data_IF_893620837641
#
_entry.id   IF_893620837641
#
_cell.length_a   1.000
_cell.length_b   1.000
_cell.length_c   1.000
_cell.angle_alpha   90.00
_cell.angle_beta   90.00
_cell.angle_gamma   90.00
#
_symmetry.space_group_name_H-M   'P 1'
#
loop_
_entity.id
_entity.type
_entity.pdbx_description
1 polymer ?
#
# COMPACT_ATOMS: atom_id res chain seq x y z
N UNK A 1 24.21 -15.76 19.70
CA UNK A 1 23.19 -15.61 18.98
C UNK A 1 21.80 -15.16 19.12
N UNK A 2 21.00 -16.06 20.37
CA UNK A 2 19.79 -15.62 20.53
C UNK A 2 19.75 -14.27 21.50
N UNK A 3 20.90 -14.44 22.33
CA UNK A 3 20.91 -12.69 22.99
C UNK A 3 20.93 -11.73 22.63
N UNK A 4 21.98 -11.74 21.63
CA UNK A 4 22.23 -10.23 20.53
C UNK A 4 21.90 -10.36 19.67
N UNK A 5 20.69 -10.99 19.19
CA UNK A 5 19.86 -10.66 18.25
C UNK A 5 18.39 -10.01 19.04
N UNK A 6 18.12 -10.20 20.29
CA UNK A 6 17.21 -9.84 20.90
C UNK A 6 17.98 -8.41 21.59
N UNK A 7 19.10 -8.13 21.68
CA UNK A 7 19.06 -6.73 21.59
C UNK A 7 19.33 -5.97 20.58
N UNK A 8 19.74 -6.68 19.36
CA UNK A 8 19.34 -6.17 18.47
C UNK A 8 17.91 -5.15 17.82
N UNK A 9 16.74 -6.15 18.64
CA UNK A 9 15.65 -5.66 18.27
C UNK A 9 14.88 -4.42 19.17
N UNK A 10 15.65 -5.15 20.74
CA UNK A 10 15.69 -4.09 21.56
C UNK A 10 15.79 -2.29 21.06
N UNK A 11 17.26 -2.43 21.00
CA UNK A 11 17.99 -1.39 20.13
C UNK A 11 16.89 -0.90 18.86
N UNK A 12 15.94 -1.33 18.24
CA UNK A 12 15.67 -1.45 17.25
C UNK A 12 14.07 -0.91 17.48
N UNK A 13 13.87 -0.41 18.88
CA UNK A 13 12.69 -0.10 19.81
C UNK A 13 11.33 -1.13 20.04
N UNK A 14 11.76 -2.51 19.55
CA UNK A 14 10.21 -3.44 19.68
C UNK A 14 10.54 -3.67 21.38
N UNK A 15 8.79 -3.95 21.67
CA UNK A 15 8.77 -3.85 23.11
C UNK A 15 8.96 -5.32 23.24
N UNK A 16 8.98 -5.93 24.49
CA UNK A 16 8.93 -7.26 25.04
C UNK A 16 7.68 -8.33 24.00
N UNK A 17 6.55 -7.68 23.88
CA UNK A 17 5.57 -8.78 23.50
C UNK A 17 6.23 -8.67 22.02
N UNK A 18 6.37 -8.08 21.31
CA UNK A 18 6.99 -7.96 19.59
C UNK A 18 8.24 -8.92 19.60
N UNK A 19 9.15 -8.75 20.57
CA UNK A 19 10.11 -9.62 20.96
C UNK A 19 10.33 -10.97 21.01
N UNK A 20 9.07 -11.36 21.80
CA UNK A 20 8.57 -12.66 22.23
C UNK A 20 8.22 -13.64 21.01
N UNK A 21 7.32 -12.84 19.82
CA UNK A 21 6.27 -13.30 18.92
C UNK A 21 7.90 -13.83 17.91
N UNK A 22 8.75 -12.47 17.79
CA UNK A 22 9.36 -12.66 16.81
C UNK A 22 10.56 -14.00 16.80
N UNK A 23 10.77 -14.21 18.39
CA UNK A 23 11.27 -15.16 19.05
C UNK A 23 10.51 -16.74 18.40
N UNK A 24 8.98 -16.87 18.69
CA UNK A 24 8.56 -17.73 18.62
C UNK A 24 8.34 -18.19 17.11
N UNK A 25 8.17 -17.29 16.13
CA UNK A 25 8.21 -17.05 14.40
C UNK A 25 9.51 -17.69 13.98
N UNK A 26 10.41 -17.25 14.57
CA UNK A 26 11.93 -17.81 14.08
C UNK A 26 12.34 -19.52 14.71
N UNK A 27 11.45 -19.65 15.80
CA UNK A 27 11.92 -21.16 16.21
C UNK A 27 10.98 -21.82 15.40
N UNK A 28 9.93 -21.38 14.98
CA UNK A 28 9.03 -22.51 14.00
C UNK A 28 9.69 -22.21 12.64
N UNK A 29 10.18 -21.35 11.93
CA UNK A 29 10.99 -21.74 10.91
C UNK A 29 12.50 -22.28 11.01
N UNK A 30 12.81 -22.43 12.26
CA UNK A 30 14.32 -23.09 12.47
C UNK A 30 13.72 -24.98 12.45
N UNK A 31 12.63 -24.99 13.01
CA UNK A 31 12.18 -26.13 13.54
C UNK A 31 12.12 -26.98 12.19
N UNK A 32 11.11 -26.04 10.92
CA UNK A 32 10.93 -26.74 10.00
C UNK A 32 12.08 -26.85 8.90
N UNK A 33 12.90 -25.79 9.02
CA UNK A 33 14.65 -26.31 8.29
C UNK A 33 15.30 -27.43 9.42
N UNK A 34 15.45 -28.08 10.11
CA UNK A 34 15.46 -29.08 11.07
C UNK A 34 14.81 -30.12 10.90
N UNK A 35 13.42 -30.46 10.81
CA UNK A 35 12.89 -31.61 10.09
C UNK A 35 12.70 -31.97 8.84
N UNK A 36 12.28 -30.64 7.41
CA UNK A 36 12.02 -30.87 6.46
C UNK A 36 13.42 -31.02 5.26
N UNK A 37 14.62 -30.17 5.93
CA UNK A 37 15.89 -30.15 5.00
C UNK A 37 17.31 -29.90 6.32
N UNK A 38 16.72 -30.89 7.39
CA UNK A 38 17.94 -31.17 7.81
C UNK A 38 19.53 -30.04 8.19
N UNK A 39 18.76 -28.77 8.25
CA UNK A 39 19.98 -27.54 8.27
C UNK A 39 19.11 -26.53 9.16
N UNK A 40 20.31 -25.94 9.98
CA UNK A 40 19.97 -24.42 10.52
C UNK A 40 19.43 -23.49 9.29
N UNK A 41 18.94 -22.47 10.11
CA UNK A 41 18.66 -21.29 9.58
C UNK A 41 19.79 -20.36 8.96
N UNK A 42 20.82 -20.20 9.26
CA UNK A 42 21.78 -19.58 8.77
C UNK A 42 22.30 -20.03 7.52
N UNK A 43 21.61 -21.54 6.97
CA UNK A 43 21.94 -21.72 5.55
C UNK A 43 20.85 -21.64 4.73
N UNK A 44 19.58 -21.26 5.42
CA UNK A 44 18.37 -21.04 4.27
C UNK A 44 18.36 -20.38 3.27
N UNK A 45 17.74 -20.56 2.17
CA UNK A 45 17.34 -20.08 0.78
C UNK A 45 16.20 -19.41 0.39
N UNK A 46 16.34 -19.09 -0.61
CA UNK A 46 14.77 -18.38 -1.17
C UNK A 46 13.94 -19.67 -1.44
N UNK A 47 14.65 -20.58 -1.66
CA UNK A 47 13.50 -22.25 -1.71
C UNK A 47 12.93 -22.67 0.01
N UNK A 48 14.02 -22.47 0.71
CA UNK A 48 13.44 -22.56 1.82
C UNK A 48 12.54 -21.70 2.20
N UNK A 49 12.58 -20.62 2.20
CA UNK A 49 11.36 -19.38 2.59
C UNK A 49 10.60 -19.13 1.91
N UNK A 50 10.28 -20.01 0.86
CA UNK A 50 8.65 -20.32 -0.20
C UNK A 50 8.13 -21.70 0.23
N UNK A 51 9.09 -22.49 0.63
CA UNK A 51 8.97 -24.03 1.00
C UNK A 51 8.00 -24.11 2.68
N UNK A 52 8.53 -23.25 3.38
CA UNK A 52 8.17 -22.87 4.64
C UNK A 52 6.75 -22.20 4.44
N UNK A 53 6.60 -21.52 3.77
CA UNK A 53 5.71 -20.35 3.02
C UNK A 53 4.42 -21.69 3.66
N UNK A 54 4.72 -22.27 2.05
CA UNK A 54 3.34 -23.32 1.75
C UNK A 54 3.18 -24.30 3.02
N UNK A 55 4.33 -24.48 3.95
CA UNK A 55 4.28 -25.65 4.73
C UNK A 55 3.34 -25.18 5.85
N UNK A 56 3.61 -23.77 6.61
CA UNK A 56 2.78 -23.10 7.53
C UNK A 56 1.63 -22.82 6.76
N UNK A 57 1.12 -22.49 5.33
CA UNK A 57 -0.65 -22.00 4.67
C UNK A 57 -0.93 -23.29 5.05
N UNK A 58 -0.37 -24.79 4.94
CA UNK A 58 -1.67 -25.63 5.03
C UNK A 58 -2.51 -25.97 6.32
N UNK A 59 -1.74 -24.95 7.41
CA UNK A 59 -2.08 -25.06 8.46
C UNK A 59 -3.99 -24.54 8.37
N UNK A 60 -5.09 -24.97 9.16
CA UNK A 60 -6.33 -24.18 9.04
C UNK A 60 -6.09 -23.02 9.62
N UNK A 61 -6.33 -22.02 9.22
CA UNK A 61 -7.08 -20.33 9.45
C UNK A 61 -5.37 -20.21 9.44
N UNK A 62 -4.38 -20.38 9.30
CA UNK A 62 -3.17 -20.04 9.27
C UNK A 62 -2.61 -19.10 7.99
N UNK A 63 -1.59 -17.56 8.49
CA UNK A 63 -1.02 -16.62 7.48
C UNK A 63 0.45 -16.77 7.50
N UNK A 64 1.39 -17.13 6.63
CA UNK A 64 3.07 -16.94 7.10
C UNK A 64 3.30 -15.53 7.41
N UNK A 65 1.90 -14.26 7.57
CA UNK A 65 2.53 -13.40 7.31
C UNK A 65 3.06 -12.59 8.39
N UNK A 66 2.67 -13.18 9.47
CA UNK A 66 3.61 -12.91 10.89
C UNK A 66 4.51 -13.40 11.10
N UNK A 67 4.93 -14.97 10.85
CA UNK A 67 6.89 -15.06 10.32
C UNK A 67 7.68 -14.43 9.57
N UNK A 68 6.81 -13.98 8.11
CA UNK A 68 7.46 -13.14 7.14
C UNK A 68 7.97 -12.35 7.68
N UNK A 69 7.53 -11.21 8.72
CA UNK A 69 8.08 -10.49 9.38
C UNK A 69 8.81 -10.42 11.01
N UNK A 70 9.05 -11.09 11.64
CA UNK A 70 9.80 -11.46 12.25
C UNK A 70 11.21 -12.15 11.54
N UNK A 71 11.38 -13.26 10.47
CA UNK A 71 12.29 -13.44 9.91
C UNK A 71 12.71 -12.38 9.17
N UNK A 72 12.37 -11.37 8.24
CA UNK A 72 12.52 -10.07 7.97
C UNK A 72 13.54 -9.49 9.13
N UNK A 73 13.51 -9.03 10.28
CA UNK A 73 14.14 -8.78 11.19
C UNK A 73 15.20 -10.00 11.36
N UNK A 74 15.09 -10.78 11.51
CA UNK A 74 16.29 -12.06 11.59
C UNK A 74 17.54 -11.99 10.38
N UNK A 75 17.03 -11.67 8.77
CA UNK A 75 17.59 -11.68 8.05
C UNK A 75 18.31 -10.58 7.67
N UNK A 76 17.74 -9.08 7.97
CA UNK A 76 18.53 -7.97 8.58
C UNK A 76 20.16 -7.84 9.24
N UNK A 77 19.44 -8.70 10.80
CA UNK A 77 20.46 -8.73 11.80
C UNK A 77 21.89 -9.43 10.99
N UNK A 78 21.13 -10.67 10.36
CA UNK A 78 22.80 -11.86 9.67
C UNK A 78 23.16 -10.82 8.45
N UNK A 79 22.37 -9.86 8.00
CA UNK A 79 23.08 -9.21 6.45
C UNK A 79 22.61 -9.90 5.14
N UNK A 80 21.09 -10.81 5.44
CA UNK A 80 21.38 -11.64 4.39
C UNK A 80 19.76 -10.88 3.52
N UNK A 81 20.46 -9.43 3.06
CA UNK A 81 19.44 -8.75 2.47
C UNK A 81 18.40 -9.21 1.34
N UNK A 82 18.91 -10.37 0.71
CA UNK A 82 17.80 -10.80 -0.57
C UNK A 82 17.01 -11.73 0.11
N UNK A 83 17.24 -12.53 1.16
CA UNK A 83 16.17 -12.91 1.83
C UNK A 83 15.37 -12.64 2.58
N UNK A 84 15.52 -10.82 3.11
CA UNK A 84 15.00 -9.73 4.09
C UNK A 84 14.16 -9.52 2.30
N UNK A 85 14.24 -8.86 1.49
CA UNK A 85 13.51 -8.71 0.69
C UNK A 85 12.64 -9.44 0.24
N UNK A 86 13.00 -10.66 0.13
CA UNK A 86 11.86 -11.86 -0.09
C UNK A 86 10.86 -12.10 0.83
N UNK A 87 11.03 -12.08 2.05
CA UNK A 87 10.14 -12.01 2.80
C UNK A 87 9.31 -10.67 3.23
N UNK A 88 9.85 -9.67 2.79
CA UNK A 88 9.01 -8.53 2.91
C UNK A 88 8.20 -8.71 1.18
N UNK A 89 7.99 -8.79 0.38
CA UNK A 89 7.44 -9.18 -0.35
C UNK A 89 6.22 -10.29 -0.38
N UNK A 90 6.72 -11.51 0.15
CA UNK A 90 5.73 -12.49 0.30
C UNK A 90 4.71 -12.33 1.75
N UNK A 91 5.26 -11.19 2.47
CA UNK A 91 4.57 -10.75 3.48
C UNK A 91 2.91 -9.69 2.78
N UNK A 92 4.21 -8.82 1.98
CA UNK A 92 2.55 -7.85 1.48
C UNK A 92 2.10 -8.75 0.48
N UNK A 93 2.42 -9.72 -0.21
CA UNK A 93 1.06 -10.53 -1.02
C UNK A 93 0.20 -11.47 0.03
N UNK A 94 0.23 -11.39 1.49
CA UNK A 94 -0.27 -11.86 2.29
C UNK A 94 -1.35 -10.40 2.93
N UNK A 95 -1.54 -9.62 2.88
CA UNK A 95 -1.83 -8.72 3.57
C UNK A 95 -2.78 -8.08 2.96
N UNK A 96 -4.30 -8.13 3.47
CA UNK A 96 -5.18 -7.36 3.30
C UNK A 96 -5.38 -6.12 3.85
N UNK A 97 -4.98 -5.06 2.50
CA UNK A 97 -5.43 -3.66 2.50
C UNK A 97 -6.61 -3.24 2.68
N UNK A 98 -6.83 -2.75 4.12
CA UNK A 98 -8.38 -2.11 3.82
C UNK A 98 -8.46 -1.11 3.23
N UNK A 99 -9.35 -1.24 2.04
CA UNK A 99 -9.39 -0.10 0.84
C UNK A 99 -9.82 1.47 1.46
N UNK A 100 -9.41 1.85 0.90
CA UNK A 100 -9.72 3.37 1.41
C UNK A 100 -10.80 4.19 1.04
N UNK A 101 -11.61 4.56 1.90
CA UNK A 101 -13.02 5.22 1.77
C UNK A 101 -12.90 6.57 1.30
N UNK A 102 -13.96 6.98 0.33
CA UNK A 102 -14.08 8.06 -0.46
C UNK A 102 -14.77 8.85 0.46
N UNK A 103 -15.59 8.99 1.04
CA UNK A 103 -15.41 9.95 2.79
C UNK A 103 -14.22 10.09 3.29
N UNK A 104 -13.40 9.22 3.23
CA UNK A 104 -12.18 10.21 3.60
C UNK A 104 -11.20 10.84 2.54
N UNK A 105 -11.60 11.12 2.00
CA UNK A 105 -11.18 12.01 0.58
C UNK A 105 -11.72 13.82 1.12
N UNK A 106 -9.93 14.23 1.29
CA UNK A 106 -10.89 15.88 1.50
C UNK A 106 -11.96 16.19 0.96
N UNK A 107 -12.07 17.15 1.28
CA UNK A 107 -13.33 17.92 0.49
C UNK A 107 -14.58 17.33 -0.16
N UNK A 108 -14.49 16.25 0.18
CA UNK A 108 -15.80 15.41 0.08
C UNK A 108 -16.72 15.48 0.44
N UNK A 109 -17.98 15.71 0.39
CA UNK A 109 -19.03 15.87 0.62
C UNK A 109 -19.79 14.59 1.23
N UNK A 110 -20.12 14.46 3.10
CA UNK A 110 -20.24 13.87 3.50
C UNK A 110 -21.70 12.83 3.02
N UNK A 111 -22.66 13.86 2.28
CA UNK A 111 -24.24 13.52 2.13
C UNK A 111 -23.60 12.57 0.70
N UNK A 112 -23.00 13.02 -0.41
CA UNK A 112 -22.23 12.41 -1.69
C UNK A 112 -21.86 10.91 -1.42
N UNK A 113 -20.73 11.10 -0.17
CA UNK A 113 -20.41 9.81 -0.23
C UNK A 113 -21.11 8.63 0.58
N UNK A 114 -22.35 8.89 1.62
CA UNK A 114 -23.55 8.72 1.96
C UNK A 114 -24.28 8.24 0.67
N UNK A 115 -24.93 8.60 -0.08
CA UNK A 115 -25.79 8.34 -1.47
C UNK A 115 -24.80 7.05 -2.14
N UNK A 116 -23.53 7.18 -2.18
CA UNK A 116 -22.94 5.95 -2.50
C UNK A 116 -22.93 4.76 -2.01
N UNK A 117 -22.71 5.26 -0.98
CA UNK A 117 -22.19 3.95 0.07
C UNK A 117 -23.79 3.27 0.34
N UNK A 118 -24.58 3.28 -0.11
CA UNK A 118 -26.44 3.58 -0.03
C UNK A 118 -26.33 2.30 -1.17
N UNK A 119 -25.79 2.44 -2.26
CA UNK A 119 -25.63 1.22 -3.39
C UNK A 119 -24.71 0.59 -3.43
N UNK A 120 -23.59 0.43 -2.25
CA UNK A 120 -22.53 -0.35 -2.07
C UNK A 120 -21.63 0.32 -2.86
N UNK A 121 -21.06 1.36 -3.17
CA UNK A 121 -19.82 1.88 -3.46
C UNK A 121 -19.26 2.96 -1.98
N UNK A 122 -18.23 2.02 -1.26
CA UNK A 122 -17.54 2.68 -0.17
C UNK A 122 -16.20 3.02 -0.57
N UNK A 123 -15.58 2.73 -1.29
CA UNK A 123 -14.19 2.71 -1.45
C UNK A 123 -13.64 2.81 -2.98
N UNK A 124 -12.53 3.67 -3.14
CA UNK A 124 -11.71 3.61 -4.01
C UNK A 124 -11.96 2.28 -5.21
N UNK A 125 -11.76 1.23 -4.65
CA UNK A 125 -11.58 -0.02 -5.73
C UNK A 125 -13.24 -0.17 -6.25
N UNK A 126 -14.00 0.23 -5.67
CA UNK A 126 -15.41 -0.09 -5.51
C UNK A 126 -15.80 1.30 -6.96
N UNK A 127 -15.85 2.33 -6.38
CA UNK A 127 -15.40 3.66 -7.61
C UNK A 127 -15.15 3.57 -8.73
N UNK A 128 -13.83 2.92 -8.66
CA UNK A 128 -13.25 2.62 -10.06
C UNK A 128 -13.82 1.73 -10.98
N UNK A 129 -14.26 0.53 -10.10
CA UNK A 129 -15.08 0.03 -10.77
C UNK A 129 -16.12 -0.17 -11.26
N UNK A 130 -17.00 1.09 -10.94
CA UNK A 130 -18.12 1.55 -11.00
C UNK A 130 -18.25 2.52 -11.89
N UNK A 131 -17.04 3.67 -11.40
CA UNK A 131 -17.45 5.18 -12.83
C UNK A 131 -16.65 4.45 -13.98
N UNK A 132 -15.42 3.74 -14.57
CA UNK A 132 -14.43 3.09 -15.20
C UNK A 132 -15.02 3.67 -16.44
N UNK A 133 -16.21 4.01 -17.23
CA UNK A 133 -16.19 4.47 -18.30
C UNK A 133 -17.01 5.43 -18.47
N UNK A 134 -17.23 6.90 -19.50
CA UNK A 134 -18.21 8.09 -19.19
C UNK A 134 -19.54 7.64 -19.18
N UNK A 135 -19.83 6.60 -20.16
CA UNK A 135 -21.31 5.84 -19.57
C UNK A 135 -21.78 5.15 -18.11
N UNK A 136 -20.90 4.88 -17.78
CA UNK A 136 -20.93 4.37 -16.23
C UNK A 136 -21.15 5.67 -15.33
N UNK A 137 -20.29 6.48 -15.45
CA UNK A 137 -20.82 7.78 -14.69
C UNK A 137 -21.91 8.63 -14.91
N UNK A 138 -22.23 8.72 -16.10
CA UNK A 138 -23.31 9.09 -16.49
C UNK A 138 -24.54 8.32 -15.74
N UNK A 139 -24.45 6.89 -15.91
CA UNK A 139 -25.46 5.94 -15.24
C UNK A 139 -25.71 6.21 -13.38
N UNK A 140 -24.63 6.11 -13.14
CA UNK A 140 -24.64 6.36 -11.64
C UNK A 140 -24.71 8.14 -11.29
N UNK A 141 -24.78 8.66 -11.96
CA UNK A 141 -25.27 10.09 -11.91
C UNK A 141 -26.93 10.04 -11.53
N UNK A 142 -27.08 9.66 -12.87
CA UNK A 142 -29.18 9.35 -12.83
C UNK A 142 -29.27 8.56 -11.74
N UNK A 143 -28.54 7.39 -11.25
CA UNK A 143 -28.87 6.55 -9.82
C UNK A 143 -28.89 7.45 -8.45
N UNK A 144 -27.98 8.04 -8.54
CA UNK A 144 -27.72 8.41 -6.74
C UNK A 144 -28.24 10.05 -6.92
N UNK A 145 -28.54 10.64 -8.32
CA UNK A 145 -28.96 12.30 -8.14
C UNK A 145 -27.38 13.39 -7.89
N UNK A 146 -26.03 12.78 -8.17
CA UNK A 146 -24.68 13.31 -8.06
C UNK A 146 -24.55 13.59 -8.90
N UNK A 147 -23.48 15.27 -9.59
CA UNK A 147 -23.31 14.98 -10.66
C UNK A 147 -22.67 14.76 -11.14
N UNK A 148 -22.56 14.62 -12.51
CA UNK A 148 -21.38 14.13 -13.43
C UNK A 148 -19.96 14.28 -13.10
N UNK A 149 -19.94 15.59 -13.09
CA UNK A 149 -18.31 15.91 -11.74
C UNK A 149 -17.98 15.45 -11.03
N UNK A 150 -19.08 15.57 -10.15
CA UNK A 150 -18.59 15.24 -8.84
C UNK A 150 -18.24 13.43 -8.78
N UNK A 151 -18.98 12.99 -9.78
CA UNK A 151 -18.48 11.73 -9.65
C UNK A 151 -17.12 11.36 -10.63
N UNK A 152 -17.14 11.94 -11.57
CA UNK A 152 -15.93 12.42 -12.09
C UNK A 152 -14.78 12.57 -11.59
N UNK A 153 -14.66 13.44 -10.48
CA UNK A 153 -13.95 13.95 -9.72
C UNK A 153 -13.60 12.86 -8.43
N UNK A 154 -14.50 11.89 -7.93
CA UNK A 154 -14.53 10.52 -6.88
C UNK A 154 -13.72 9.73 -7.62
N UNK A 155 -13.84 9.48 -8.82
CA UNK A 155 -13.28 8.74 -10.15
C UNK A 155 -11.20 9.03 -10.40
N UNK A 156 -11.11 10.04 -10.48
CA UNK A 156 -10.14 10.55 -10.53
C UNK A 156 -9.73 10.11 -8.90
N UNK A 157 -9.59 11.02 -7.86
CA UNK A 157 -9.88 10.79 -6.56
C UNK A 157 -9.01 9.60 -6.36
N UNK A 158 -9.67 8.48 -6.97
CA UNK A 158 -9.67 7.16 -6.77
C UNK A 158 -8.63 6.68 -7.34
N UNK A 159 -8.36 6.71 -8.67
CA UNK A 159 -7.50 6.69 -9.64
C UNK A 159 -6.21 6.95 -8.78
N UNK A 160 -5.78 8.08 -8.25
CA UNK A 160 -4.54 8.95 -7.87
C UNK A 160 -4.46 7.50 -6.45
N UNK A 161 -5.42 7.14 -5.86
CA UNK A 161 -5.24 6.81 -4.83
C UNK A 161 -4.66 4.87 -4.81
N UNK A 162 -4.82 4.59 -6.48
CA UNK A 162 -4.08 3.42 -6.40
C UNK A 162 -2.42 3.49 -6.29
N UNK A 163 -1.97 4.46 -6.61
CA UNK A 163 -0.52 4.57 -5.99
C UNK A 163 -0.49 4.69 -5.04
N UNK A 164 0.84 3.52 -4.24
CA UNK A 164 0.53 3.54 -2.87
C UNK A 164 1.15 4.67 -2.19
N UNK A 165 0.97 4.51 -0.65
CA UNK A 165 1.25 6.26 0.03
C UNK A 165 0.42 7.45 -0.72
N UNK A 166 -0.51 7.13 -1.53
CA UNK A 166 -1.02 8.44 -1.74
C UNK A 166 -2.71 8.36 -1.03
N UNK A 167 -2.83 9.15 -0.36
CA UNK A 167 -4.37 9.10 0.22
C UNK A 167 -5.15 10.57 0.63
N UNK A 168 -6.20 10.71 1.58
CA UNK A 168 -7.16 11.80 1.80
C UNK A 168 -6.31 12.98 1.15
N UNK A 169 -5.11 13.40 1.19
CA UNK A 169 -4.49 15.05 1.52
C UNK A 169 -3.84 14.60 0.15
N UNK A 170 -3.20 14.18 -0.10
CA UNK A 170 -2.12 13.98 -0.91
C UNK A 170 -3.04 14.07 -2.68
N UNK A 171 -3.97 12.79 -3.02
CA UNK A 171 -4.86 12.79 -3.65
C UNK A 171 -5.69 13.74 -4.10
N UNK A 172 -6.10 15.10 -3.07
CA UNK A 172 -6.82 16.16 -3.12
C UNK A 172 -5.74 17.66 -3.85
N UNK A 173 -4.29 17.31 -3.35
CA UNK A 173 -3.30 18.33 -3.40
C UNK A 173 -2.98 18.40 -4.72
N UNK A 174 -3.12 16.59 -5.32
CA UNK A 174 -2.44 16.10 -7.18
C UNK A 174 -3.77 16.88 -7.62
N UNK A 175 -4.81 16.58 -7.96
CA UNK A 175 -6.05 16.55 -7.68
C UNK A 175 -6.05 17.94 -8.26
N UNK A 176 -6.13 18.71 -7.69
CA UNK A 176 -6.86 20.33 -7.41
C UNK A 176 -5.40 20.97 -8.34
N UNK A 177 -4.36 20.74 -7.90
CA UNK A 177 -3.03 20.91 -9.03
C UNK A 177 -3.10 20.35 -10.62
N UNK A 178 -4.33 19.63 -11.04
CA UNK A 178 -3.97 19.32 -12.45
C UNK A 178 -3.61 18.17 -12.70
N UNK A 179 -2.81 17.53 -11.70
CA UNK A 179 -2.30 15.90 -11.51
C UNK A 179 -3.17 15.12 -11.08
N UNK A 180 -4.26 15.10 -11.64
CA UNK A 180 -5.46 14.40 -11.64
C UNK A 180 -6.00 12.75 -11.84
N UNK A 181 -5.12 12.48 -12.57
CA UNK A 181 -5.08 11.19 -13.08
C UNK A 181 -3.69 10.36 -13.37
N UNK A 182 -3.36 9.05 -13.12
CA UNK A 182 -2.49 8.41 -12.78
C UNK A 182 -1.72 8.60 -14.21
N UNK A 183 -2.09 8.73 -15.56
CA UNK A 183 -1.69 8.51 -16.60
C UNK A 183 -0.99 10.36 -16.65
N UNK A 184 -1.62 10.98 -15.86
CA UNK A 184 -0.79 12.41 -16.04
C UNK A 184 0.32 12.37 -15.06
N UNK A 185 0.13 11.63 -13.94
CA UNK A 185 0.89 11.86 -12.95
C UNK A 185 2.31 10.97 -13.64
N UNK A 186 2.01 9.59 -14.40
CA UNK A 186 3.14 9.00 -15.11
C UNK A 186 4.41 10.43 -16.01
N UNK A 187 3.64 10.99 -16.63
CA UNK A 187 3.95 12.10 -17.64
C UNK A 187 5.18 13.12 -16.93
N UNK A 188 5.28 13.43 -15.72
CA UNK A 188 5.76 14.02 -14.84
C UNK A 188 7.10 13.62 -14.12
N UNK A 189 8.64 14.80 -14.58
CA UNK A 189 9.31 14.43 -14.05
C UNK A 189 9.98 14.88 -12.15
N UNK A 190 10.34 14.49 -11.31
CA UNK A 190 9.96 14.10 -10.17
C UNK A 190 10.37 16.02 -9.71
N UNK A 191 11.72 16.44 -10.14
CA UNK A 191 11.92 18.20 -9.72
C UNK A 191 10.95 18.85 -9.93
N UNK A 192 10.26 18.18 -11.37
CA UNK A 192 9.00 19.58 -11.77
C UNK A 192 7.69 19.63 -11.10
N UNK A 193 7.41 18.33 -10.86
CA UNK A 193 6.21 17.55 -9.84
C UNK A 193 5.88 18.27 -9.03
N UNK A 194 7.27 18.23 -7.80
CA UNK A 194 7.77 19.25 -6.50
C UNK A 194 7.46 20.77 -6.56
N UNK A 195 8.05 21.09 -7.54
CA UNK A 195 7.68 22.44 -8.02
C UNK A 195 6.85 22.93 -8.12
N UNK A 196 5.89 22.29 -9.27
CA UNK A 196 4.64 22.74 -9.19
C UNK A 196 3.89 22.71 -7.83
N UNK A 197 3.86 21.28 -6.80
CA UNK A 197 3.40 21.56 -5.98
C UNK A 197 3.55 22.61 -4.78
N UNK A 198 4.83 22.93 -4.73
CA UNK A 198 5.54 23.97 -4.04
C UNK A 198 4.35 25.43 -4.30
N UNK A 199 4.52 25.69 -5.78
CA UNK A 199 3.89 26.80 -6.39
C UNK A 199 2.60 26.83 -6.21
N UNK A 200 2.07 25.63 -6.30
CA UNK A 200 0.14 25.51 -6.24
C UNK A 200 -0.16 25.87 -4.88
N UNK A 201 0.36 25.19 -3.59
CA UNK A 201 0.14 25.70 -2.16
C UNK A 201 0.62 27.11 -1.38
N UNK A 202 1.87 27.65 -2.28
CA UNK A 202 1.94 28.67 -1.82
C UNK A 202 0.99 29.64 -2.20
N UNK A 203 0.88 29.67 -3.75
CA UNK A 203 -0.49 30.33 -4.64
C UNK A 203 -1.78 29.99 -4.31
N UNK A 204 -2.37 28.67 -3.63
CA UNK A 204 -3.71 28.86 -3.35
C UNK A 204 -3.96 28.79 -1.73
N UNK A 205 -2.84 28.37 -0.90
CA UNK A 205 -3.06 28.54 0.46
C UNK A 205 -3.77 27.23 0.96
N UNK A 206 -3.36 26.14 0.01
CA UNK A 206 -4.01 24.80 0.50
C UNK A 206 -2.83 24.05 1.21
N UNK A 207 -4.33 23.61 2.73
CA UNK A 207 -3.63 23.05 4.01
C UNK A 207 -2.64 21.91 3.91
N UNK A 208 -1.62 21.69 3.27
CA UNK A 208 -0.89 20.33 3.11
C UNK A 208 0.50 20.56 2.77
N UNK A 209 1.42 19.81 3.15
CA UNK A 209 2.95 19.55 2.77
C UNK A 209 3.10 19.29 1.55
N UNK A 210 3.79 20.05 0.45
CA UNK A 210 4.32 20.10 -1.17
C UNK A 210 4.77 18.53 -0.78
N UNK A 211 4.65 17.71 -1.91
CA UNK A 211 5.15 16.50 -2.49
C UNK A 211 6.90 16.54 -2.33
N UNK A 212 7.34 15.98 -1.33
CA UNK A 212 8.81 15.25 -1.57
C UNK A 212 9.26 15.41 -2.37
N UNK A 213 11.03 14.86 -2.57
CA UNK A 213 11.12 14.81 -4.04
C UNK A 213 11.06 13.02 -3.95
N UNK A 214 11.42 12.89 -2.81
CA UNK A 214 11.60 10.88 -3.11
C UNK A 214 10.23 10.56 -2.98
N UNK A 215 9.21 10.99 -2.33
CA UNK A 215 7.76 10.99 -3.17
C UNK A 215 7.00 11.24 -4.07
N UNK A 216 7.40 11.92 -4.67
CA UNK A 216 7.57 12.28 -6.51
C UNK A 216 8.61 11.62 -7.23
N UNK A 217 9.44 10.92 -7.14
CA UNK A 217 9.99 9.33 -7.62
C UNK A 217 9.38 8.47 -7.69
N UNK A 218 9.06 8.16 -5.85
CA UNK A 218 8.29 6.83 -5.95
C UNK A 218 6.70 7.33 -6.41
N UNK A 219 5.73 8.11 -6.61
CA UNK A 219 4.38 8.26 -7.04
C UNK A 219 4.88 7.99 -8.56
N UNK A 220 5.72 8.57 -9.60
CA UNK A 220 5.67 8.59 -10.70
C UNK A 220 6.34 7.23 -11.34
N UNK A 221 7.72 6.87 -10.63
CA UNK A 221 7.76 5.37 -10.96
C UNK A 221 6.65 4.08 -11.09
N UNK A 222 5.85 4.71 -9.84
CA UNK A 222 4.44 3.55 -9.97
C UNK A 222 3.61 4.09 -10.81
N UNK A 223 3.15 5.18 -11.12
CA UNK A 223 2.31 5.38 -11.68
C UNK A 223 2.16 4.93 -13.32
N UNK A 224 4.14 4.34 -13.88
CA UNK A 224 4.60 4.17 -14.83
C UNK A 224 4.05 2.82 -14.49
N UNK A 225 4.22 2.35 -14.17
CA UNK A 225 3.80 0.62 -13.47
C UNK A 225 2.46 -0.03 -13.55
N UNK A 226 1.48 0.78 -13.31
CA UNK A 226 -0.20 0.91 -13.04
C UNK A 226 -0.55 0.64 -14.12
N UNK A 227 -1.50 -0.58 -14.79
CA UNK A 227 -2.46 -0.05 -15.89
C UNK A 227 -3.34 0.71 -15.85
N UNK A 228 -3.46 0.88 -17.47
CA UNK A 228 -4.68 1.72 -17.52
C UNK A 228 -6.39 1.58 -17.21
N UNK A 229 -7.01 1.93 -16.03
CA UNK A 229 -8.34 1.10 -15.35
C UNK A 229 -9.44 2.13 -16.21
N UNK A 230 -9.20 3.72 -15.95
CA UNK A 230 -10.38 4.74 -16.24
C UNK A 230 -10.13 5.06 -17.76
N UNK A 231 -11.41 5.25 -18.50
CA UNK A 231 -11.09 5.79 -19.92
C UNK A 231 -12.24 7.35 -19.50
N UNK A 232 -11.54 8.40 -19.47
CA UNK A 232 -11.43 9.90 -19.05
C UNK A 232 -12.07 10.43 -20.59
#
# INVERSE_FOLDING_TARGET
>A
MEDDFLRFLKSGGRSESARKRVGKCIQEFERFLAEQRGMGIEHADAEDLESFVKWIEQRPKTSAKTHLWALGYYFEYTAQEDLRRLAGLFREQRMVRKPFLLRDFRGVDPGTAAKLAAIGIRNVKQMLAAGRTRQARTSLSLETGISEDTILELVKLSDLARIPGIKAIRARLYHDAGVDTVEKMAQWEPEALRRAMVVFVERTGFDGVPTLLAEARYSIAKARSLPRLVEY
#
